data_IF_357701055169
#
_entry.id   IF_357701055169
#
_cell.length_a   1.000
_cell.length_b   1.000
_cell.length_c   1.000
_cell.angle_alpha   90.00
_cell.angle_beta   90.00
_cell.angle_gamma   90.00
#
_symmetry.space_group_name_H-M   'P 1'
#
loop_
_entity.id
_entity.type
_entity.pdbx_description
1 polymer ?
#
# COMPACT_ATOMS: atom_id res chain seq x y z
N UNK A 1 -10.29 -26.88 17.11
CA UNK A 1 -8.87 -26.57 15.83
C UNK A 1 -9.82 -25.32 15.40
N UNK A 2 -9.39 -24.11 15.75
CA UNK A 2 -9.24 -23.44 15.15
C UNK A 2 -8.74 -22.87 14.11
N UNK A 3 -9.46 -22.80 13.09
CA UNK A 3 -8.97 -22.88 11.46
C UNK A 3 -8.39 -21.20 11.21
N UNK A 4 -6.93 -21.34 11.02
CA UNK A 4 -6.52 -20.11 10.80
C UNK A 4 -6.76 -20.76 9.10
N UNK A 5 -7.82 -19.27 9.33
CA UNK A 5 -8.19 -18.66 7.56
C UNK A 5 -6.51 -17.73 6.99
N UNK A 6 -5.94 -18.51 6.03
CA UNK A 6 -5.13 -18.66 5.34
C UNK A 6 -5.21 -17.16 4.58
N UNK A 7 -4.61 -16.42 5.19
CA UNK A 7 -5.05 -14.68 4.85
C UNK A 7 -4.07 -14.99 3.10
N UNK A 8 -4.88 -15.18 2.44
CA UNK A 8 -4.39 -14.78 1.08
C UNK A 8 -3.32 -13.19 0.99
N UNK A 9 -1.99 -13.17 0.25
CA UNK A 9 -1.17 -11.89 0.38
C UNK A 9 -1.96 -11.12 -0.03
N UNK A 10 -2.45 -9.75 -0.29
CA UNK A 10 -2.55 -8.92 -0.98
C UNK A 10 -2.23 -8.82 -2.43
N UNK A 11 -3.35 -8.68 -3.31
CA UNK A 11 -2.40 -8.24 -4.83
C UNK A 11 -2.40 -6.90 -4.87
N UNK A 12 -1.29 -6.40 -4.76
CA UNK A 12 -0.69 -5.01 -4.85
C UNK A 12 -0.49 -4.48 -6.61
N UNK A 13 -0.82 -5.31 -7.86
CA UNK A 13 -0.78 -5.06 -9.16
C UNK A 13 -1.58 -3.50 -9.64
N UNK A 14 -2.32 -2.93 -8.99
CA UNK A 14 -2.92 -1.79 -9.08
C UNK A 14 -2.07 -0.71 -8.90
N UNK A 15 -0.96 -1.18 -7.96
CA UNK A 15 0.24 -0.15 -7.90
C UNK A 15 1.53 0.05 -9.32
N UNK A 16 1.95 0.73 -9.81
CA UNK A 16 2.84 1.55 -10.73
C UNK A 16 3.79 1.95 -10.47
N UNK A 17 4.96 1.93 -10.68
CA UNK A 17 6.19 2.86 -11.01
C UNK A 17 5.92 4.11 -10.04
N UNK A 18 5.24 5.07 -11.13
CA UNK A 18 4.92 6.29 -10.32
C UNK A 18 4.45 6.74 -9.31
N UNK A 19 3.88 5.77 -8.29
CA UNK A 19 3.05 5.48 -7.33
C UNK A 19 4.61 5.48 -6.21
N UNK A 20 5.97 5.10 -6.79
CA UNK A 20 7.24 4.88 -6.47
C UNK A 20 7.96 6.22 -5.17
N UNK A 21 7.42 6.13 -3.42
CA UNK A 21 7.98 7.48 -2.61
C UNK A 21 6.26 8.14 -2.61
N UNK A 22 5.29 7.62 -3.21
CA UNK A 22 4.02 8.07 -2.69
C UNK A 22 2.92 7.43 -1.41
N UNK A 23 2.08 8.58 -1.00
CA UNK A 23 1.35 7.81 -0.32
C UNK A 23 -0.20 7.25 -1.04
N UNK A 24 -0.20 6.15 -0.57
CA UNK A 24 -1.78 5.17 -1.97
C UNK A 24 -2.39 5.24 -0.70
N UNK A 25 -4.15 5.25 -0.98
CA UNK A 25 -5.34 4.83 -0.31
C UNK A 25 -5.64 3.94 -1.61
N UNK A 26 -5.55 2.75 -0.88
CA UNK A 26 -6.58 1.41 -1.68
C UNK A 26 -7.89 1.24 -1.06
N UNK A 27 -8.88 0.55 -1.87
CA UNK A 27 -9.90 -0.48 -0.89
C UNK A 27 -9.39 -1.70 -0.22
N UNK A 28 -10.79 -1.98 0.65
CA UNK A 28 -9.97 -2.80 1.66
C UNK A 28 -9.69 -4.37 0.82
N UNK A 29 -10.46 -4.40 -0.54
CA UNK A 29 -9.95 -5.52 -1.16
C UNK A 29 -8.79 -5.18 -1.87
N UNK A 30 -7.96 -4.18 -2.08
CA UNK A 30 -6.65 -3.88 -3.06
C UNK A 30 -6.96 -3.75 -4.18
N UNK A 31 -8.07 -4.07 -4.70
CA UNK A 31 -8.61 -4.01 -6.11
C UNK A 31 -8.39 -2.78 -6.51
N UNK A 32 -8.71 -1.77 -5.93
CA UNK A 32 -8.95 -0.42 -6.61
C UNK A 32 -7.61 0.72 -5.93
N UNK A 33 -7.09 1.39 -6.59
CA UNK A 33 -6.60 2.90 -6.04
C UNK A 33 -7.25 3.90 -5.65
N UNK A 34 -7.76 3.96 -4.79
CA UNK A 34 -8.95 5.22 -3.89
C UNK A 34 -8.44 6.88 -4.49
N UNK A 35 -6.56 6.86 -4.02
CA UNK A 35 -6.17 8.19 -3.91
C UNK A 35 -4.42 8.02 -3.53
N UNK A 36 -4.05 9.23 -4.01
CA UNK A 36 -2.59 9.06 -4.48
C UNK A 36 -1.72 10.45 -3.97
N UNK A 37 -0.90 10.71 -3.14
CA UNK A 37 0.13 12.06 -2.30
C UNK A 37 1.06 11.97 -2.36
N UNK A 38 1.79 12.82 -1.98
CA UNK A 38 2.78 13.16 -1.41
C UNK A 38 3.31 13.12 -0.09
N UNK A 39 1.94 13.36 0.56
CA UNK A 39 2.01 13.25 2.35
C UNK A 39 0.71 11.87 2.58
N UNK A 40 0.86 11.45 3.76
CA UNK A 40 -0.50 10.85 4.26
C UNK A 40 -1.43 11.86 4.60
N UNK A 41 -1.48 13.25 5.20
CA UNK A 41 -2.78 13.64 5.52
C UNK A 41 -3.23 14.00 4.12
N UNK A 42 -2.64 14.21 3.36
CA UNK A 42 -3.02 14.37 1.49
C UNK A 42 -3.75 13.48 1.23
N UNK A 43 -3.45 12.21 1.23
CA UNK A 43 -4.14 10.61 0.94
C UNK A 43 -4.90 10.93 1.66
N UNK A 44 -5.30 11.12 3.01
CA UNK A 44 -6.63 10.75 3.92
C UNK A 44 -8.02 12.06 4.05
N UNK A 45 -6.94 13.09 3.11
CA UNK A 45 -8.05 14.19 3.17
C UNK A 45 -9.10 13.35 1.29
N UNK A 46 -8.08 13.54 0.78
CA UNK A 46 -8.68 12.13 -0.58
C UNK A 46 -9.63 11.70 -0.60
N UNK A 47 -9.49 10.42 -0.07
CA UNK A 47 -9.80 9.41 0.75
C UNK A 47 -10.84 9.32 1.53
N UNK A 48 -11.84 9.49 1.27
CA UNK A 48 -13.15 9.97 2.30
C UNK A 48 -14.36 8.67 2.13
N UNK A 49 -13.50 7.29 1.69
CA UNK A 49 -13.85 6.15 1.97
C UNK A 49 -13.56 5.39 3.34
N UNK A 50 -14.59 4.92 4.48
CA UNK A 50 -14.17 4.55 5.73
C UNK A 50 -13.24 3.37 5.90
N UNK A 51 -13.39 2.46 4.94
CA UNK A 51 -12.95 1.32 4.93
C UNK A 51 -11.71 1.16 3.36
N UNK A 52 -11.10 1.63 3.82
CA UNK A 52 -9.23 2.15 3.06
C UNK A 52 -8.29 1.56 3.76
N UNK A 53 -7.21 1.04 3.02
CA UNK A 53 -5.92 0.86 2.88
C UNK A 53 -4.54 1.78 2.79
N UNK A 54 -4.00 2.38 3.99
CA UNK A 54 -3.51 3.22 3.37
C UNK A 54 -1.91 3.20 3.48
N UNK A 55 -0.98 3.24 2.60
CA UNK A 55 0.42 2.72 2.96
C UNK A 55 1.06 3.63 1.64
N UNK A 56 2.28 3.49 2.26
CA UNK A 56 3.73 4.04 1.46
C UNK A 56 4.45 2.96 0.47
N UNK A 57 4.09 3.62 -0.64
CA UNK A 57 5.06 2.55 -1.80
C UNK A 57 6.74 3.12 -1.63
N UNK A 58 6.98 1.65 -1.28
CA UNK A 58 8.60 2.24 -1.57
C UNK A 58 9.18 1.46 -2.41
N UNK A 59 10.79 2.01 -2.72
CA UNK A 59 11.36 1.53 -3.88
C UNK A 59 11.77 0.40 -3.37
N UNK A 60 12.24 -0.53 -4.78
CA UNK A 60 12.32 -2.01 -4.70
C UNK A 60 13.92 -1.82 -4.56
N UNK A 61 14.25 -1.89 -3.27
CA UNK A 61 15.37 -1.76 -2.83
C UNK A 61 16.07 -3.15 -1.75
N UNK A 62 17.01 -3.81 -2.49
CA UNK A 62 17.80 -4.64 -2.24
C UNK A 62 18.51 -4.15 -0.66
N UNK A 63 18.03 -4.52 0.58
CA UNK A 63 19.05 -4.44 1.40
C UNK A 63 20.11 -5.66 1.64
N UNK A 64 21.72 -5.34 0.84
CA UNK A 64 23.09 -6.16 1.17
C UNK A 64 23.34 -5.35 2.68
N UNK A 65 23.54 -5.99 3.48
CA UNK A 65 24.44 -5.83 4.84
C UNK A 65 25.71 -5.77 4.56
N UNK A 66 26.47 -4.64 4.41
CA UNK A 66 27.88 -4.50 4.09
C UNK A 66 28.88 -5.31 5.56
N UNK A 67 28.83 -6.48 5.31
CA UNK A 67 30.28 -6.79 5.99
C UNK A 67 31.18 -5.87 6.73
N UNK A 68 30.87 -5.76 7.97
CA UNK A 68 31.71 -5.20 8.41
C UNK A 68 33.64 -5.77 8.67
#
# INVERSE_FOLDING_TARGET
MQQEKVVKSPNLSVLKKQHINKWVALSADYKKLIAVGDSLSAVLKKAKQPDKVVMKVLPDLGYAPASR
#
